data_IF_050685797845
#
_entry.id   IF_050685797845
#
_cell.length_a   1.000
_cell.length_b   1.000
_cell.length_c   1.000
_cell.angle_alpha   90.00
_cell.angle_beta   90.00
_cell.angle_gamma   90.00
#
_symmetry.space_group_name_H-M   'P 1'
#
loop_
_entity.id
_entity.type
_entity.pdbx_description
1 polymer ?
#
# COMPACT_ATOMS: atom_id res chain seq x y z
N UNK A 1 -7.76 -5.22 6.06
CA UNK A 1 -8.11 -5.26 4.76
C UNK A 1 -6.62 -5.67 4.21
N UNK A 2 -6.71 -6.26 3.31
CA UNK A 2 -5.94 -6.89 2.07
C UNK A 2 -5.04 -8.55 2.30
N UNK A 3 -5.58 -9.10 3.32
CA UNK A 3 -5.03 -10.10 3.88
C UNK A 3 -4.85 -10.98 2.65
N UNK A 4 -6.18 -11.50 2.23
CA UNK A 4 -6.46 -12.34 0.94
C UNK A 4 -5.21 -12.11 0.29
N UNK A 5 -5.54 -10.83 -0.22
CA UNK A 5 -4.46 -10.62 -1.70
C UNK A 5 -2.76 -10.90 -1.21
N UNK A 6 -2.54 -10.56 0.40
CA UNK A 6 -1.17 -11.29 0.44
C UNK A 6 -1.09 -12.29 0.47
N UNK A 7 -1.84 -13.32 0.84
CA UNK A 7 -1.85 -14.89 0.27
C UNK A 7 -1.78 -15.33 -0.46
N UNK A 8 -2.82 -14.72 -1.66
CA UNK A 8 -3.17 -15.67 -3.32
C UNK A 8 -2.61 -14.67 -3.69
N UNK A 9 -2.17 -13.26 -3.97
CA UNK A 9 -1.70 -12.91 -5.07
C UNK A 9 0.13 -12.48 -4.98
N UNK A 10 0.91 -13.13 -5.80
CA UNK A 10 2.28 -12.84 -5.56
C UNK A 10 2.81 -11.31 -5.65
N UNK A 11 2.52 -11.20 -6.67
CA UNK A 11 2.38 -9.44 -7.64
C UNK A 11 2.11 -8.33 -5.85
N UNK A 12 0.92 -8.49 -5.95
CA UNK A 12 0.66 -7.68 -4.25
C UNK A 12 2.07 -8.17 -3.08
N UNK A 13 1.69 -9.44 -2.65
CA UNK A 13 2.77 -9.60 -2.05
C UNK A 13 4.33 -9.11 -2.06
N UNK A 14 4.84 -9.26 -3.06
CA UNK A 14 5.76 -8.69 -3.57
C UNK A 14 6.36 -7.07 -3.88
N UNK A 15 4.95 -6.66 -3.62
CA UNK A 15 4.67 -5.19 -4.02
C UNK A 15 4.98 -4.84 -2.12
N UNK A 16 3.95 -5.37 -1.35
CA UNK A 16 4.33 -5.24 -0.02
C UNK A 16 5.43 -5.09 0.80
N UNK A 17 6.32 -6.22 0.00
CA UNK A 17 7.84 -7.06 0.24
C UNK A 17 8.89 -6.05 0.29
N UNK A 18 8.21 -4.83 -1.11
CA UNK A 18 9.30 -3.71 -1.55
C UNK A 18 8.91 -2.49 -0.47
N UNK A 19 7.75 -2.57 -0.40
CA UNK A 19 7.80 -1.22 0.61
C UNK A 19 8.20 -1.30 2.12
N UNK A 20 8.03 -2.49 2.51
CA UNK A 20 8.32 -2.92 4.07
C UNK A 20 9.63 -2.62 4.75
N UNK A 21 10.75 -2.30 4.44
CA UNK A 21 11.73 -1.90 4.61
C UNK A 21 11.74 -0.59 4.86
N UNK A 22 10.97 0.52 3.97
CA UNK A 22 11.06 1.95 3.74
C UNK A 22 9.78 2.24 4.59
N UNK A 23 8.91 1.61 5.16
CA UNK A 23 7.82 1.60 5.48
C UNK A 23 7.91 1.81 6.72
N UNK A 24 8.86 0.57 7.50
CA UNK A 24 9.01 0.22 9.16
C UNK A 24 10.06 1.59 9.44
N UNK A 25 10.74 1.93 8.50
CA UNK A 25 12.30 2.94 9.21
C UNK A 25 10.95 4.51 9.07
N UNK A 26 10.34 4.50 8.36
CA UNK A 26 9.55 5.61 8.74
C UNK A 26 8.17 5.76 9.51
N UNK A 27 7.80 4.47 9.74
CA UNK A 27 6.20 4.54 10.40
C UNK A 27 6.53 3.99 11.87
N UNK A 28 7.44 3.15 11.82
CA UNK A 28 8.16 2.14 13.44
C UNK A 28 7.07 0.65 13.58
N UNK A 29 6.49 0.36 12.11
CA UNK A 29 5.76 -1.05 12.70
C UNK A 29 5.85 -1.59 10.90
N UNK A 30 5.18 -2.98 11.55
CA UNK A 30 5.37 -3.70 9.72
C UNK A 30 4.20 -3.54 8.99
N UNK A 31 4.00 -3.19 7.82
CA UNK A 31 2.37 -3.19 7.02
C UNK A 31 2.16 -4.92 6.28
N UNK A 32 3.41 -5.38 6.52
CA UNK A 32 3.11 -7.01 6.45
C UNK A 32 2.42 -7.92 7.51
N UNK A 33 3.44 -7.85 8.73
CA UNK A 33 2.06 -7.98 9.55
C UNK A 33 0.85 -7.52 9.93
N UNK A 34 0.50 -6.26 9.74
CA UNK A 34 -0.66 -5.49 9.86
C UNK A 34 -1.86 -6.00 8.80
N UNK A 35 -1.45 -6.28 7.51
CA UNK A 35 -2.31 -6.66 6.60
C UNK A 35 -2.38 -8.50 6.66
N UNK A 36 -1.37 -9.29 7.58
CA UNK A 36 -1.49 -10.40 7.43
C UNK A 36 -2.46 -10.83 8.95
N UNK A 37 -1.98 -10.35 9.66
CA UNK A 37 -3.23 -10.64 11.01
C UNK A 37 -4.55 -10.16 10.67
N UNK A 38 -4.86 -8.97 9.47
CA UNK A 38 -6.17 -8.86 9.56
C UNK A 38 -7.58 -8.44 9.99
N UNK A 39 -6.73 -7.72 11.30
CA UNK A 39 -7.25 -6.61 12.32
C UNK A 39 -7.76 -6.03 12.22
N UNK A 40 -8.69 -4.79 12.32
CA UNK A 40 -9.04 -3.31 12.04
C UNK A 40 -8.38 -2.82 13.29
N UNK A 41 -7.34 -1.90 12.05
CA UNK A 41 -6.43 -0.49 12.39
C UNK A 41 -7.53 0.56 12.98
N UNK A 42 -6.87 1.20 13.85
CA UNK A 42 -7.49 1.99 14.50
C UNK A 42 -6.09 3.33 14.67
N UNK A 43 -6.66 4.68 15.42
CA UNK A 43 -6.01 5.87 15.46
C UNK A 43 -5.59 6.23 13.98
N UNK A 44 -5.75 7.47 13.58
CA UNK A 44 -5.44 8.29 12.17
C UNK A 44 -3.66 7.77 12.26
N UNK A 45 -3.18 8.55 13.07
CA UNK A 45 -1.55 7.92 12.72
C UNK A 45 -1.17 6.73 12.43
N UNK A 46 -2.08 5.54 12.97
CA UNK A 46 -1.72 4.37 12.25
C UNK A 46 -2.06 3.88 10.89
N UNK A 47 -3.83 4.07 10.72
CA UNK A 47 -4.63 3.84 9.90
C UNK A 47 -4.24 4.76 8.64
N UNK A 48 -3.77 5.90 8.29
CA UNK A 48 -3.07 6.36 7.07
C UNK A 48 -2.07 6.01 6.68
N UNK A 49 -1.11 5.76 7.06
CA UNK A 49 0.10 5.34 6.12
C UNK A 49 -0.22 3.88 5.68
N UNK A 50 -0.68 2.79 6.68
CA UNK A 50 -1.72 1.77 6.47
C UNK A 50 -2.40 1.75 5.25
N UNK A 51 -3.08 2.50 4.77
CA UNK A 51 -3.65 2.98 3.67
C UNK A 51 -3.09 3.27 2.69
N UNK A 52 -2.03 4.15 2.81
CA UNK A 52 -0.70 5.00 1.82
C UNK A 52 -0.36 3.40 1.12
N UNK A 53 0.18 2.44 2.45
CA UNK A 53 1.07 0.93 1.90
C UNK A 53 0.51 0.61 0.87
N UNK A 54 -1.23 0.21 1.39
CA UNK A 54 -2.16 -0.42 0.43
C UNK A 54 -2.54 0.25 -0.44
N UNK A 55 -2.50 1.51 -0.97
CA UNK A 55 -3.05 2.24 -2.47
C UNK A 55 -1.63 1.56 -3.30
N UNK A 56 -0.16 1.76 -2.44
CA UNK A 56 1.13 1.93 -3.36
C UNK A 56 1.11 0.66 -4.06
N UNK A 57 0.84 -0.37 -3.20
CA UNK A 57 0.94 -2.05 -3.20
C UNK A 57 0.12 -2.78 -4.00
N UNK A 58 -1.84 -2.02 -3.83
CA UNK A 58 -2.46 -2.10 -5.18
C UNK A 58 -1.96 -1.68 -6.68
N UNK A 59 -1.80 -0.89 -6.69
CA UNK A 59 -1.03 0.62 -8.10
C UNK A 59 -0.27 -0.51 -8.62
N UNK A 60 0.68 -0.92 -8.54
CA UNK A 60 1.76 -1.98 -8.44
C UNK A 60 1.16 -3.47 -9.24
N UNK A 61 0.31 -3.92 -8.54
CA UNK A 61 -0.46 -4.88 -9.01
C UNK A 61 -1.44 -4.62 -9.84
N UNK A 62 -1.73 -3.79 -9.97
CA UNK A 62 -2.65 -2.88 -11.62
C UNK A 62 -1.77 -3.03 -12.32
N UNK A 63 -0.43 -2.08 -12.46
CA UNK A 63 0.79 -2.33 -13.32
C UNK A 63 1.21 -3.56 -14.05
N UNK A 64 1.27 -4.69 -13.30
CA UNK A 64 1.03 -6.29 -13.42
C UNK A 64 0.74 -6.40 -14.36
N UNK A 65 -0.88 -6.23 -14.44
CA UNK A 65 -2.01 -6.82 -14.40
C UNK A 65 -2.30 -5.58 -16.26
N UNK A 66 -1.15 -4.26 -16.87
CA UNK A 66 -0.75 -3.96 -17.79
C UNK A 66 -2.00 -2.83 -17.53
N UNK A 67 -2.41 -2.32 -16.34
CA UNK A 67 -3.29 -1.19 -16.47
C UNK A 67 -2.20 0.07 -15.65
N UNK A 68 -1.51 0.97 -16.57
CA UNK A 68 -0.94 2.02 -16.59
C UNK A 68 -1.90 3.34 -16.55
N UNK A 69 -2.06 3.91 -14.86
CA UNK A 69 -2.96 5.19 -14.89
C UNK A 69 -2.06 6.71 -15.69
N UNK A 70 -3.08 6.91 -16.94
CA UNK A 70 -3.00 8.30 -17.63
C UNK A 70 -2.65 9.17 -16.49
N UNK A 71 -3.87 9.25 -15.58
CA UNK A 71 -3.90 10.53 -14.46
C UNK A 71 -3.91 9.69 -13.18
N UNK A 72 -4.17 10.70 -12.08
CA UNK A 72 -3.99 10.38 -10.55
C UNK A 72 -5.03 11.27 -10.55
N UNK A 73 -5.51 10.95 -9.35
CA UNK A 73 -6.05 11.90 -8.52
C UNK A 73 -6.23 11.77 -6.64
N UNK A 74 -5.37 11.95 -5.99
CA UNK A 74 -6.04 11.92 -4.61
C UNK A 74 -6.98 12.24 -3.41
N UNK A 75 -7.22 12.19 -2.88
CA UNK A 75 -8.34 12.89 -1.86
C UNK A 75 -7.81 12.71 -0.38
N UNK A 76 -7.02 13.96 0.03
CA UNK A 76 -6.72 14.32 1.60
C UNK A 76 -5.33 13.14 1.48
N UNK A 77 -5.26 12.65 2.38
CA UNK A 77 -3.82 11.62 2.76
C UNK A 77 -3.92 10.67 1.35
N UNK A 78 -5.10 10.00 0.66
CA UNK A 78 -4.74 9.72 -0.74
C UNK A 78 -3.98 10.44 -2.01
N UNK A 79 -3.63 12.00 -1.49
CA UNK A 79 -3.12 12.82 -2.17
C UNK A 79 -1.20 12.51 -2.38
N UNK A 80 -0.87 11.37 -0.94
CA UNK A 80 0.36 11.13 -0.81
C UNK A 80 0.52 9.94 -2.02
N UNK A 81 -0.39 8.67 -2.00
CA UNK A 81 -0.10 7.30 -2.95
C UNK A 81 -0.29 8.11 -4.39
N UNK A 82 -1.12 9.41 -4.59
CA UNK A 82 -1.02 9.82 -6.12
C UNK A 82 0.10 10.78 -6.42
N UNK A 83 0.21 11.50 -5.67
CA UNK A 83 1.58 12.15 -6.30
C UNK A 83 3.10 11.26 -6.22
N UNK A 84 3.10 9.81 -5.68
CA UNK A 84 4.10 8.83 -5.68
C UNK A 84 4.56 8.06 -6.77
N UNK A 85 2.79 7.39 -7.53
CA UNK A 85 2.45 7.26 -8.42
C UNK A 85 2.39 8.00 -10.12
N UNK A 86 2.51 9.35 -9.81
CA UNK A 86 2.44 10.27 -10.51
C UNK A 86 3.93 10.56 -10.87
N UNK A 87 5.02 10.62 -9.90
CA UNK A 87 6.10 11.00 -9.70
C UNK A 87 7.28 10.24 -10.85
N UNK A 88 7.09 9.03 -11.16
CA UNK A 88 7.60 7.78 -11.27
C UNK A 88 9.66 8.29 -10.72
#
# INVERSE_FOLDING_TARGET
MGQQLLTDEPAFAAAVAELEPSFVEQVGFSLQQVLAEGQPVAGDARVQPVIVGLQLALTRLWRVYGVEPDAVIGHSMGEVSAAVVAGR
#
